data_IF_575309052552
#
_entry.id   IF_575309052552
#
_cell.length_a   1.000
_cell.length_b   1.000
_cell.length_c   1.000
_cell.angle_alpha   90.00
_cell.angle_beta   90.00
_cell.angle_gamma   90.00
#
_symmetry.space_group_name_H-M   'P 1'
#
loop_
_entity.id
_entity.type
_entity.pdbx_description
1 polymer ?
#
# COMPACT_ATOMS: atom_id res chain seq x y z
N UNK A 1 9.81 -9.03 -23.16
CA UNK A 1 10.22 -9.08 -21.83
C UNK A 1 10.67 -10.76 -22.00
N UNK A 2 11.80 -10.31 -21.34
CA UNK A 2 12.18 -12.21 -20.97
C UNK A 2 11.30 -13.06 -19.86
N UNK A 3 10.55 -14.26 -20.13
CA UNK A 3 9.72 -15.00 -19.21
C UNK A 3 10.53 -15.22 -17.81
N UNK A 4 10.05 -14.49 -16.78
CA UNK A 4 10.84 -15.09 -15.48
C UNK A 4 10.38 -16.48 -15.00
N UNK A 5 11.11 -17.25 -14.93
CA UNK A 5 10.87 -18.78 -14.97
C UNK A 5 11.55 -18.94 -13.12
N UNK A 6 11.29 -20.15 -13.02
CA UNK A 6 11.99 -20.95 -11.60
C UNK A 6 13.57 -20.69 -12.17
N UNK A 7 13.75 -21.11 -13.35
CA UNK A 7 15.79 -21.16 -13.70
C UNK A 7 16.15 -19.37 -13.54
N UNK A 8 15.18 -18.28 -13.55
CA UNK A 8 15.69 -17.25 -13.49
C UNK A 8 16.50 -16.40 -11.75
N UNK A 9 14.89 -17.43 -11.09
CA UNK A 9 15.51 -17.02 -8.94
C UNK A 9 16.55 -17.93 -9.13
N UNK A 10 17.09 -19.16 -9.84
CA UNK A 10 18.02 -19.90 -9.10
C UNK A 10 19.82 -19.07 -10.06
N UNK A 11 19.40 -18.60 -11.26
CA UNK A 11 20.60 -17.57 -11.52
C UNK A 11 20.85 -16.47 -10.19
N UNK A 12 19.81 -15.81 -9.71
CA UNK A 12 20.09 -15.14 -8.66
C UNK A 12 20.73 -15.64 -7.55
N UNK A 13 20.99 -16.97 -7.58
CA UNK A 13 21.07 -17.89 -6.21
C UNK A 13 20.03 -18.10 -4.81
N UNK A 14 18.40 -17.65 -5.72
CA UNK A 14 17.36 -17.93 -5.08
C UNK A 14 16.98 -19.25 -4.56
N UNK A 15 17.22 -20.31 -3.67
CA UNK A 15 17.04 -21.54 -3.18
C UNK A 15 15.55 -21.53 -4.20
N UNK A 16 15.34 -22.65 -4.68
CA UNK A 16 14.33 -23.39 -5.08
C UNK A 16 12.72 -23.56 -4.44
N UNK A 17 13.50 -24.24 -2.77
CA UNK A 17 12.75 -24.60 -1.57
C UNK A 17 11.88 -22.51 -1.13
N UNK A 18 12.66 -21.98 -1.50
CA UNK A 18 12.17 -20.48 -0.92
C UNK A 18 11.26 -19.95 -2.12
N UNK A 19 11.49 -20.30 -3.52
CA UNK A 19 11.09 -19.52 -4.24
C UNK A 19 9.57 -20.75 -4.88
N UNK A 20 9.30 -21.82 -4.05
CA UNK A 20 8.31 -22.40 -4.30
C UNK A 20 7.26 -22.55 -2.77
N UNK A 21 7.80 -22.02 -1.97
CA UNK A 21 7.36 -21.78 -0.58
C UNK A 21 6.78 -20.07 -0.69
N UNK A 22 7.22 -19.05 -1.08
CA UNK A 22 6.52 -17.77 -1.51
C UNK A 22 5.92 -17.92 -2.71
N UNK A 23 5.97 -18.75 -3.65
CA UNK A 23 4.94 -19.13 -4.35
C UNK A 23 3.23 -19.59 -4.09
N UNK A 24 3.83 -20.72 -3.22
CA UNK A 24 2.45 -21.49 -2.24
C UNK A 24 2.00 -20.43 -1.42
N UNK A 25 2.51 -19.22 -0.46
CA UNK A 25 2.37 -18.80 0.27
C UNK A 25 1.26 -17.41 -0.24
N UNK A 26 1.88 -16.37 -1.47
CA UNK A 26 1.46 -15.50 -1.92
C UNK A 26 1.04 -15.56 -3.60
N UNK A 27 1.28 -17.00 -4.62
CA UNK A 27 -0.49 -16.95 -5.04
C UNK A 27 -1.82 -16.33 -5.05
N UNK A 28 -2.53 -15.92 -6.28
CA UNK A 28 -3.40 -15.47 -6.39
C UNK A 28 -4.49 -17.35 -6.44
N UNK A 29 -5.69 -16.94 -5.55
CA UNK A 29 -6.25 -17.95 -5.80
C UNK A 29 -6.92 -17.42 -7.10
N UNK A 30 -6.98 -19.03 -8.47
CA UNK A 30 -7.54 -19.12 -9.11
C UNK A 30 -9.07 -18.35 -9.69
N UNK A 31 -9.56 -17.98 -10.63
CA UNK A 31 -11.01 -17.14 -10.42
C UNK A 31 -11.12 -16.32 -9.54
N UNK A 32 -10.60 -15.81 -8.64
CA UNK A 32 -10.84 -14.75 -7.68
C UNK A 32 -10.72 -13.43 -8.21
N UNK A 33 -12.13 -13.08 -8.11
CA UNK A 33 -12.36 -11.43 -8.44
C UNK A 33 -12.09 -10.32 -7.35
N UNK A 34 -10.80 -9.87 -7.76
CA UNK A 34 -9.95 -8.97 -6.33
C UNK A 34 -10.55 -8.01 -6.02
N UNK A 35 -11.22 -6.97 -7.03
CA UNK A 35 -12.02 -5.58 -5.96
C UNK A 35 -13.34 -5.83 -5.10
N UNK A 36 -14.21 -7.22 -5.80
CA UNK A 36 -15.32 -7.78 -5.27
C UNK A 36 -14.90 -8.26 -3.60
N UNK A 37 -13.51 -9.03 -3.56
CA UNK A 37 -13.34 -9.75 -2.95
C UNK A 37 -12.87 -8.78 -1.84
N UNK A 38 -11.92 -7.64 -1.76
CA UNK A 38 -11.99 -6.53 -1.06
C UNK A 38 -12.74 -5.64 -0.65
N UNK A 39 -13.88 -5.22 -1.31
CA UNK A 39 -14.72 -3.85 -1.29
C UNK A 39 -15.45 -4.12 0.37
N UNK A 40 -15.91 -5.19 0.57
CA UNK A 40 -16.79 -5.21 1.64
C UNK A 40 -15.83 -4.68 2.91
N UNK A 41 -14.24 -5.83 3.04
CA UNK A 41 -13.61 -5.17 3.86
C UNK A 41 -12.92 -4.04 4.28
N UNK A 42 -12.85 -3.10 2.79
CA UNK A 42 -12.62 -1.96 2.94
C UNK A 42 -13.81 -1.04 3.35
N UNK A 43 -15.29 -1.59 3.25
CA UNK A 43 -16.10 -0.45 4.12
C UNK A 43 -16.15 -0.62 5.15
N UNK A 44 -15.90 -1.40 5.77
CA UNK A 44 -15.79 -1.95 7.28
C UNK A 44 -14.87 -1.09 7.73
N UNK A 45 -13.66 -0.91 7.33
CA UNK A 45 -12.45 -0.41 7.50
C UNK A 45 -12.46 1.07 7.78
N UNK A 46 -13.29 1.73 6.68
CA UNK A 46 -13.82 2.82 6.12
C UNK A 46 -14.90 3.64 6.81
N UNK A 47 -15.42 2.67 7.57
CA UNK A 47 -16.46 2.52 8.58
C UNK A 47 -15.66 3.20 10.02
N UNK A 48 -14.72 2.27 10.21
CA UNK A 48 -14.07 2.22 11.83
C UNK A 48 -12.89 3.73 11.50
N UNK A 49 -12.65 3.69 10.46
CA UNK A 49 -11.40 5.26 10.23
C UNK A 49 -12.76 6.41 10.03
N UNK A 50 -13.98 6.06 9.77
CA UNK A 50 -14.90 7.34 9.96
C UNK A 50 -15.18 7.72 11.00
N UNK A 51 -15.04 6.70 12.00
CA UNK A 51 -15.58 6.82 13.78
C UNK A 51 -13.65 7.13 14.52
N UNK A 52 -13.31 7.01 13.77
CA UNK A 52 -11.83 7.99 14.63
C UNK A 52 -11.85 8.85 15.64
N UNK A 53 -11.77 9.26 16.86
CA UNK A 53 -11.69 10.09 17.35
C UNK A 53 -10.89 11.91 16.39
N UNK A 54 -11.57 12.86 16.98
CA UNK A 54 -11.13 14.01 16.26
C UNK A 54 -10.95 15.43 16.83
N UNK A 55 -10.00 15.67 16.98
CA UNK A 55 -8.79 16.59 17.57
C UNK A 55 -9.69 18.04 17.00
N UNK A 56 -9.80 19.12 18.28
CA UNK A 56 -10.11 20.75 17.64
C UNK A 56 -9.31 20.82 16.78
N UNK A 57 -8.27 21.38 16.26
CA UNK A 57 -7.27 21.82 15.23
C UNK A 57 -5.88 20.64 14.81
N UNK A 58 -5.35 20.50 14.05
CA UNK A 58 -4.13 20.33 13.50
C UNK A 58 -3.03 19.57 14.99
N UNK A 59 -2.71 21.19 15.38
CA UNK A 59 -1.99 20.84 16.23
C UNK A 59 -2.44 20.21 17.56
N UNK A 60 -3.62 19.80 17.72
CA UNK A 60 -4.61 19.14 18.78
C UNK A 60 -4.91 17.87 18.35
N UNK A 61 -4.45 17.02 17.36
CA UNK A 61 -5.26 15.99 17.03
C UNK A 61 -5.35 15.04 18.12
N UNK A 62 -6.63 14.72 18.21
CA UNK A 62 -6.67 12.70 18.39
C UNK A 62 -6.09 11.73 17.34
N UNK A 63 -5.22 11.41 18.62
CA UNK A 63 -3.90 10.23 17.81
C UNK A 63 -4.99 8.56 18.18
N UNK A 64 -4.03 8.16 17.21
CA UNK A 64 -5.24 6.60 17.14
C UNK A 64 -4.41 5.85 16.90
N UNK A 65 -3.87 4.96 17.34
CA UNK A 65 -2.77 3.71 16.86
C UNK A 65 -3.11 2.69 16.47
N UNK A 66 -2.37 2.07 15.59
CA UNK A 66 -3.26 1.19 14.36
C UNK A 66 -2.33 -0.50 14.57
N UNK A 67 -1.25 0.01 14.44
CA UNK A 67 -0.12 -1.47 14.17
C UNK A 67 0.94 -0.88 15.46
N UNK A 68 1.59 -2.13 16.32
CA UNK A 68 2.57 -1.97 16.87
C UNK A 68 3.92 -3.02 16.24
N UNK A 69 5.15 -2.59 16.22
CA UNK A 69 6.09 -3.45 15.95
C UNK A 69 7.47 -3.45 16.95
N UNK A 70 7.81 -4.12 17.61
CA UNK A 70 8.64 -3.70 18.45
C UNK A 70 8.43 -2.43 19.45
N UNK A 71 9.63 -1.52 19.26
CA UNK A 71 9.50 -0.17 19.50
C UNK A 71 8.63 0.85 18.53
N UNK A 72 8.16 0.57 17.58
CA UNK A 72 7.59 0.77 16.16
C UNK A 72 6.24 1.30 16.52
N UNK A 73 4.58 2.39 16.11
CA UNK A 73 4.08 2.58 16.40
C UNK A 73 3.34 3.04 15.01
N UNK A 74 2.21 2.61 14.22
CA UNK A 74 2.00 3.20 12.97
C UNK A 74 0.37 3.81 13.71
N UNK A 75 0.20 4.90 13.41
CA UNK A 75 -0.83 6.03 13.79
C UNK A 75 -1.58 6.42 12.66
N UNK A 76 -2.30 7.21 13.01
CA UNK A 76 -3.26 8.46 12.37
C UNK A 76 -3.53 9.50 13.59
N UNK A 77 -3.28 10.81 12.77
CA UNK A 77 -3.78 11.91 13.68
C UNK A 77 -5.28 12.31 13.26
N UNK A 78 -6.09 12.95 13.87
CA UNK A 78 -7.48 13.71 13.20
C UNK A 78 -7.51 14.68 13.72
N UNK A 79 -7.76 16.02 13.30
CA UNK A 79 -7.73 16.04 11.40
C UNK A 79 -6.28 15.94 10.86
N UNK A 80 -6.35 15.65 9.46
CA UNK A 80 -5.30 15.58 9.03
C UNK A 80 -5.27 17.12 8.21
N UNK A 81 -4.16 17.31 7.11
CA UNK A 81 -3.85 18.14 6.06
C UNK A 81 -5.57 19.26 5.19
N UNK A 82 -5.89 17.87 4.78
CA UNK A 82 -7.00 18.39 3.59
C UNK A 82 -8.37 18.81 4.65
N UNK A 83 -8.64 18.72 5.99
CA UNK A 83 -9.77 19.12 6.67
C UNK A 83 -9.59 20.88 7.04
N UNK A 84 -8.24 21.49 6.54
CA UNK A 84 -8.98 22.82 6.72
C UNK A 84 -9.29 23.39 5.85
N UNK A 85 -10.60 24.50 6.54
CA UNK A 85 -11.11 25.41 5.57
C UNK A 85 -10.25 25.87 4.37
N UNK A 86 -9.23 26.19 4.51
CA UNK A 86 -8.65 27.01 3.18
C UNK A 86 -8.01 25.50 2.17
N UNK A 87 -8.20 24.25 2.56
CA UNK A 87 -8.18 23.16 1.34
C UNK A 87 -9.07 22.89 0.98
N UNK A 88 -9.07 23.69 -0.44
CA UNK A 88 -10.28 23.77 -1.44
C UNK A 88 -9.75 22.63 -2.93
N UNK A 89 -11.16 21.60 -2.78
CA UNK A 89 -10.90 20.62 -3.83
C UNK A 89 -12.81 20.29 -4.23
N UNK A 90 -12.70 20.01 -5.44
CA UNK A 90 -13.93 19.40 -6.20
C UNK A 90 -14.50 18.15 -5.80
N UNK A 91 -15.85 18.18 -5.22
CA UNK A 91 -16.78 16.53 -4.85
C UNK A 91 -16.57 16.22 -6.06
N UNK A 92 -16.41 15.37 -6.47
CA UNK A 92 -16.70 14.74 -7.93
C UNK A 92 -17.89 14.39 -8.17
N UNK A 93 -18.80 14.14 -7.23
CA UNK A 93 -20.27 14.06 -7.94
C UNK A 93 -21.01 14.92 -7.73
N UNK A 94 -21.10 16.15 -6.83
CA UNK A 94 -21.66 17.62 -6.86
C UNK A 94 -20.90 18.98 -7.68
N UNK A 95 -19.62 18.48 -7.70
CA UNK A 95 -19.10 19.38 -8.32
C UNK A 95 -18.42 20.81 -7.59
N UNK A 96 -19.71 20.74 -6.05
CA UNK A 96 -19.09 21.61 -5.06
C UNK A 96 -17.71 21.90 -4.57
N UNK A 97 -17.20 22.76 -4.32
CA UNK A 97 -16.07 23.15 -4.06
C UNK A 97 -15.99 23.02 -2.08
N UNK A 98 -15.28 21.90 -1.54
CA UNK A 98 -15.09 21.80 0.05
C UNK A 98 -13.65 21.49 0.31
N UNK A 99 -13.63 20.84 1.51
CA UNK A 99 -12.22 20.06 1.88
C UNK A 99 -13.12 19.17 2.54
N UNK A 100 -11.63 18.04 2.79
CA UNK A 100 -12.20 17.16 3.13
C UNK A 100 -12.25 16.84 5.22
N UNK A 101 -13.45 16.72 6.04
CA UNK A 101 -13.35 17.22 7.64
C UNK A 101 -12.98 15.90 7.99
N UNK A 102 -13.06 14.66 7.13
CA UNK A 102 -12.36 13.12 7.48
C UNK A 102 -11.19 13.35 6.89
N UNK A 103 -10.48 13.90 6.77
CA UNK A 103 -8.56 13.67 6.28
C UNK A 103 -8.18 13.09 7.70
N UNK A 104 -6.98 12.52 7.25
CA UNK A 104 -6.44 11.84 8.57
C UNK A 104 -4.64 11.90 8.28
N UNK A 105 -3.88 12.36 9.21
CA UNK A 105 -2.61 12.23 8.97
C UNK A 105 -1.62 10.85 9.51
N UNK A 106 -1.59 10.02 8.55
CA UNK A 106 -1.16 8.64 8.41
C UNK A 106 0.71 9.15 9.49
N UNK A 107 1.15 8.67 10.03
CA UNK A 107 2.51 8.47 10.73
C UNK A 107 3.20 7.46 11.49
N UNK A 108 4.72 7.90 11.55
CA UNK A 108 5.43 6.50 12.33
C UNK A 108 5.96 6.87 13.61
N UNK A 109 6.04 6.14 14.85
CA UNK A 109 6.51 6.70 16.32
C UNK A 109 7.60 5.78 16.32
N UNK A 110 8.58 5.97 16.67
CA UNK A 110 9.34 5.26 17.24
C UNK A 110 9.97 5.89 18.78
N UNK A 111 9.59 5.06 19.56
CA UNK A 111 9.93 5.14 21.45
C UNK A 111 8.66 6.19 21.91
N UNK A 112 7.74 6.46 20.95
CA UNK A 112 6.47 7.83 21.42
C UNK A 112 6.90 8.91 20.79
N UNK A 113 8.03 9.04 19.97
CA UNK A 113 8.86 10.10 19.03
C UNK A 113 8.33 10.30 17.61
N UNK A 114 7.42 10.85 17.02
CA UNK A 114 7.09 10.80 15.77
C UNK A 114 8.54 10.81 14.69
N UNK A 115 8.85 9.86 14.43
CA UNK A 115 9.98 9.61 12.90
C UNK A 115 9.64 10.55 11.65
N UNK A 116 10.81 11.20 11.59
CA UNK A 116 10.58 12.24 10.62
C UNK A 116 9.65 13.23 10.56
N UNK A 117 9.60 13.91 9.02
CA UNK A 117 8.42 14.74 8.73
C UNK A 117 7.38 14.40 8.35
N UNK A 118 5.81 14.58 8.28
CA UNK A 118 5.21 14.09 7.31
C UNK A 118 5.58 13.24 6.19
N UNK A 119 5.01 12.04 6.21
CA UNK A 119 5.56 11.57 4.82
C UNK A 119 4.83 11.86 3.73
N UNK A 120 5.20 12.67 3.00
CA UNK A 120 4.89 12.56 1.49
C UNK A 120 4.86 11.88 0.17
N UNK A 121 3.79 11.96 -0.79
CA UNK A 121 3.99 10.42 -1.73
C UNK A 121 5.15 11.00 -2.36
N UNK A 122 5.93 11.88 -2.23
CA UNK A 122 6.93 12.56 -3.33
C UNK A 122 8.46 11.51 -2.11
N UNK A 123 7.91 12.16 -1.18
CA UNK A 123 9.19 10.84 -0.16
C UNK A 123 8.95 9.76 0.00
N UNK A 124 7.97 9.06 -0.12
CA UNK A 124 7.70 7.91 -0.09
C UNK A 124 8.48 7.08 -1.24
N UNK A 125 8.20 7.89 -2.66
CA UNK A 125 8.62 7.33 -3.48
C UNK A 125 10.06 7.32 -3.95
N UNK A 126 10.89 8.57 -3.29
CA UNK A 126 12.40 8.61 -3.19
C UNK A 126 12.94 7.79 -2.01
N UNK A 127 12.15 7.54 -1.08
CA UNK A 127 12.94 6.31 -0.15
C UNK A 127 12.70 4.68 -0.70
N UNK A 128 11.82 4.49 -1.85
CA UNK A 128 11.49 3.35 -2.58
C UNK A 128 12.09 3.31 -3.74
N UNK A 129 12.40 4.39 -4.24
CA UNK A 129 13.38 4.42 -5.62
C UNK A 129 15.01 4.45 -5.12
N UNK A 130 15.54 4.37 -3.61
CA UNK A 130 16.93 4.11 -3.10
C UNK A 130 16.93 3.04 -3.23
N UNK A 131 15.74 2.21 -3.49
CA UNK A 131 16.00 0.36 -3.25
C UNK A 131 16.47 -0.33 -4.82
N UNK A 132 16.27 0.64 -5.60
CA UNK A 132 16.65 0.13 -7.19
C UNK A 132 17.80 -0.87 -7.54
N UNK A 133 18.77 -0.62 -6.46
CA UNK A 133 20.01 -1.79 -6.45
C UNK A 133 20.12 -2.52 -5.44
N UNK A 134 19.15 -2.73 -4.40
CA UNK A 134 19.21 -3.41 -3.27
C UNK A 134 19.37 -5.27 -3.41
N UNK A 135 17.61 -5.64 -3.41
CA UNK A 135 18.13 -6.64 -3.32
C UNK A 135 16.90 -7.25 -4.66
N UNK A 136 17.23 -7.67 -5.71
CA UNK A 136 16.12 -8.26 -6.38
C UNK A 136 14.52 -9.11 -6.27
N UNK A 137 15.16 -9.60 -5.63
CA UNK A 137 14.07 -10.33 -5.26
C UNK A 137 13.30 -9.88 -3.84
N UNK A 138 14.04 -9.38 -2.99
CA UNK A 138 13.60 -8.85 -1.93
C UNK A 138 12.42 -7.32 -2.31
N UNK A 139 12.76 -7.14 -3.34
CA UNK A 139 12.05 -5.70 -4.06
C UNK A 139 10.90 -6.63 -4.67
N UNK A 140 11.03 -7.64 -5.05
CA UNK A 140 9.80 -8.04 -6.07
C UNK A 140 8.87 -8.65 -5.08
N UNK A 141 9.39 -9.44 -3.51
CA UNK A 141 8.46 -9.50 -2.46
C UNK A 141 7.88 -8.16 -1.97
N UNK A 142 8.57 -7.38 -1.67
CA UNK A 142 7.89 -5.83 -1.54
C UNK A 142 6.99 -5.51 -2.52
N UNK A 143 6.69 -5.81 -3.64
CA UNK A 143 6.12 -5.29 -4.52
C UNK A 143 5.04 -6.41 -4.75
N UNK A 144 5.02 -7.61 -3.97
CA UNK A 144 3.78 -8.40 -4.14
C UNK A 144 3.30 -7.95 -2.66
N UNK A 145 3.74 -8.24 -1.72
CA UNK A 145 2.96 -7.62 -0.65
C UNK A 145 2.27 -6.40 -0.65
N UNK A 146 2.57 -5.18 -1.28
CA UNK A 146 2.18 -4.06 -1.98
C UNK A 146 0.59 -4.49 -2.77
N UNK A 147 0.62 -5.38 -3.41
CA UNK A 147 -0.25 -5.28 -4.74
C UNK A 147 -1.53 -6.31 -3.47
N UNK A 148 -1.12 -7.42 -2.86
CA UNK A 148 -1.99 -7.83 -2.03
C UNK A 148 -2.78 -6.92 -0.80
N UNK A 149 -1.64 -6.26 -0.57
CA UNK A 149 -2.38 -5.21 0.42
C UNK A 149 -3.40 -4.38 -0.31
N UNK A 150 -3.30 -4.20 -1.37
CA UNK A 150 -4.31 -3.10 -2.49
C UNK A 150 -5.73 -4.06 -2.25
N UNK A 151 -5.71 -5.36 -2.24
CA UNK A 151 -7.05 -6.49 -2.41
C UNK A 151 -7.44 -6.86 -0.85
N UNK A 152 -6.78 -6.35 0.23
CA UNK A 152 -6.95 -7.12 1.28
C UNK A 152 -6.74 -8.61 1.83
N UNK A 153 -6.16 -8.78 1.06
CA UNK A 153 -5.95 -10.52 0.87
C UNK A 153 -5.27 -10.81 1.95
N UNK A 154 -4.11 -10.29 2.70
CA UNK A 154 -3.91 -10.70 3.72
C UNK A 154 -4.37 -9.83 5.23
N UNK A 155 -5.57 -9.56 5.20
CA UNK A 155 -5.99 -8.96 5.99
C UNK A 155 -7.47 -10.29 6.65
N UNK A 156 -6.88 -9.89 8.25
CA UNK A 156 -7.79 -10.57 9.03
C UNK A 156 -8.35 -9.60 10.17
N UNK A 157 -9.75 -10.19 11.07
CA UNK A 157 -10.28 -9.32 12.02
C UNK A 157 -9.08 -9.68 13.18
N UNK A 158 -9.10 -8.58 13.99
CA UNK A 158 -8.35 -8.91 14.83
C UNK A 158 -9.70 -9.27 15.97
N UNK A 159 -9.35 -9.72 17.52
CA UNK A 159 -10.48 -10.03 18.52
C UNK A 159 -11.32 -8.86 18.55
N UNK A 160 -11.41 -7.23 18.18
CA UNK A 160 -12.12 -6.90 18.87
C UNK A 160 -12.98 -6.10 16.55
N UNK A 161 -12.74 -6.94 16.24
CA UNK A 161 -13.25 -7.12 15.03
C UNK A 161 -12.92 -7.03 13.82
N UNK A 162 -11.74 -5.70 13.97
CA UNK A 162 -10.86 -4.95 13.03
C UNK A 162 -10.31 -5.03 12.41
N UNK A 163 -10.37 -4.86 10.76
CA UNK A 163 -9.63 -5.52 9.89
C UNK A 163 -7.95 -5.48 9.98
N UNK A 164 -7.09 -6.03 9.99
CA UNK A 164 -5.69 -5.59 10.14
C UNK A 164 -4.71 -6.32 9.21
N UNK A 165 -4.02 -5.48 8.68
CA UNK A 165 -2.85 -6.50 7.83
C UNK A 165 -1.80 -7.57 8.82
N UNK A 166 -1.99 -8.72 7.95
CA UNK A 166 -1.11 -9.42 8.58
C UNK A 166 -0.42 -10.01 7.27
N UNK A 167 1.02 -9.74 7.19
CA UNK A 167 1.50 -10.15 6.20
C UNK A 167 1.98 -11.79 6.21
N UNK A 168 1.87 -12.17 5.27
CA UNK A 168 2.23 -13.66 5.31
C UNK A 168 3.86 -13.79 6.24
N UNK A 169 4.04 -15.09 6.57
CA UNK A 169 5.22 -15.48 7.54
C UNK A 169 6.53 -15.48 6.86
N UNK A 170 6.20 -16.58 5.42
CA UNK A 170 7.48 -16.76 5.23
C UNK A 170 7.87 -15.42 4.32
N UNK A 171 7.04 -14.92 3.48
CA UNK A 171 7.13 -13.63 2.45
C UNK A 171 7.85 -12.69 3.38
N UNK A 172 7.34 -12.05 4.37
CA UNK A 172 7.74 -11.08 5.78
C UNK A 172 9.12 -11.84 6.12
N UNK A 173 9.71 -12.88 6.15
CA UNK A 173 10.69 -13.36 7.06
C UNK A 173 11.93 -13.58 5.86
N UNK A 174 11.53 -13.84 4.62
CA UNK A 174 12.49 -13.50 3.43
C UNK A 174 13.13 -12.16 3.20
N UNK A 175 11.63 -11.45 3.20
CA UNK A 175 11.72 -9.92 2.92
C UNK A 175 12.57 -9.25 3.93
N UNK A 176 12.57 -9.68 5.05
CA UNK A 176 13.09 -8.79 6.22
C UNK A 176 14.75 -9.31 6.16
N UNK A 177 15.23 -10.47 5.46
CA UNK A 177 16.73 -10.90 5.56
C UNK A 177 17.45 -9.46 4.44
N UNK A 178 16.74 -9.43 3.10
CA UNK A 178 16.95 -8.83 2.32
C UNK A 178 16.95 -7.28 2.09
N UNK A 179 16.03 -6.84 2.65
CA UNK A 179 15.42 -5.54 2.77
C UNK A 179 14.84 -5.97 4.09
N UNK A 180 16.12 -5.60 5.14
CA UNK A 180 15.69 -5.06 6.45
C UNK A 180 14.76 -3.67 6.63
N UNK A 181 15.19 -2.40 6.19
CA UNK A 181 14.65 -1.69 6.30
C UNK A 181 14.28 -0.68 5.05
N UNK A 182 13.43 0.46 5.01
CA UNK A 182 13.33 1.18 4.09
C UNK A 182 13.37 2.77 4.87
N UNK A 183 14.12 3.80 4.54
CA UNK A 183 14.33 5.14 5.11
C UNK A 183 14.86 5.12 6.55
N UNK A 184 15.09 4.01 7.07
CA UNK A 184 15.39 3.49 8.54
C UNK A 184 14.51 3.23 9.70
N UNK A 185 13.31 3.18 8.83
CA UNK A 185 11.71 2.25 9.17
C UNK A 185 12.23 1.03 8.93
N UNK A 186 11.93 -0.12 9.98
CA UNK A 186 11.68 -1.59 9.60
C UNK A 186 10.47 -2.09 8.43
N UNK A 187 11.04 -2.91 7.71
CA UNK A 187 10.41 -2.90 6.51
C UNK A 187 8.65 -3.31 6.78
N UNK A 188 8.49 -4.45 7.84
CA UNK A 188 7.60 -4.75 8.45
C UNK A 188 6.50 -3.52 8.89
N UNK A 189 7.06 -2.19 9.16
CA UNK A 189 6.42 -1.19 9.79
C UNK A 189 6.54 -0.40 8.57
N UNK A 190 7.10 -0.19 7.90
CA UNK A 190 7.07 0.90 6.38
C UNK A 190 5.52 0.05 5.70
N UNK A 191 5.34 -1.28 5.82
CA UNK A 191 4.09 -2.13 5.00
C UNK A 191 2.91 -1.72 6.06
N UNK A 192 3.12 -1.84 7.05
CA UNK A 192 2.08 -0.91 8.05
C UNK A 192 1.44 0.16 8.00
N UNK A 193 2.77 1.23 7.70
CA UNK A 193 2.55 2.29 7.15
C UNK A 193 1.69 2.65 5.73
N UNK A 194 2.41 1.81 5.30
CA UNK A 194 1.57 2.13 3.55
C UNK A 194 0.36 1.71 3.54
N UNK A 195 -0.20 0.31 4.40
CA UNK A 195 -1.87 -0.08 4.77
C UNK A 195 -2.68 1.29 5.54
N UNK A 196 -2.23 1.61 6.15
CA UNK A 196 -2.86 3.04 7.08
C UNK A 196 -2.89 4.26 5.95
N UNK A 197 -1.52 4.81 5.46
CA UNK A 197 -1.94 5.46 4.09
C UNK A 197 -3.00 5.19 2.83
N UNK A 198 -2.95 4.01 2.73
CA UNK A 198 -4.15 3.72 1.70
C UNK A 198 -5.67 4.11 2.52
N UNK A 199 -5.76 3.31 4.18
CA UNK A 199 -6.92 3.67 4.81
C UNK A 199 -7.53 5.44 4.76
N UNK A 200 -6.23 6.73 4.72
CA UNK A 200 -6.65 7.96 4.61
C UNK A 200 -6.80 7.83 3.10
N UNK A 201 -6.50 7.38 1.92
CA UNK A 201 -6.79 7.72 0.74
C UNK A 201 -7.99 7.02 0.85
N UNK A 202 -8.94 5.87 0.95
CA UNK A 202 -10.12 5.56 1.23
C UNK A 202 -11.17 6.71 1.57
N UNK A 203 -10.64 6.98 2.77
CA UNK A 203 -11.76 8.43 3.47
C UNK A 203 -11.56 9.29 2.63
N UNK A 204 -10.22 9.69 2.06
CA UNK A 204 -10.38 11.16 1.17
C UNK A 204 -11.32 10.95 -0.10
N UNK A 205 -11.46 9.69 -1.05
CA UNK A 205 -11.99 9.33 -1.88
C UNK A 205 -13.94 9.25 -1.73
N UNK A 206 -13.99 8.82 -0.42
CA UNK A 206 -15.53 8.78 0.45
C UNK A 206 -16.03 9.86 0.29
N UNK A 207 -15.27 10.93 1.12
CA UNK A 207 -15.61 12.24 1.80
C UNK A 207 -15.89 13.05 0.69
N UNK A 208 -15.04 13.06 -0.70
CA UNK A 208 -15.37 13.58 -2.22
C UNK A 208 -16.35 13.16 -2.78
N UNK A 209 -17.01 12.04 -2.59
CA UNK A 209 -18.16 11.57 -2.99
C UNK A 209 -18.21 9.87 -3.67
N UNK A 210 -16.72 9.64 -3.74
CA UNK A 210 -16.92 8.11 -4.19
C UNK A 210 -17.48 7.17 -2.91
N UNK A 211 -18.85 7.07 -2.53
CA UNK A 211 -19.10 6.48 -1.41
C UNK A 211 -18.41 5.00 -1.30
N UNK A 212 -18.79 4.30 0.04
CA UNK A 212 -18.81 2.96 0.24
C UNK A 212 -17.45 2.46 -0.79
N UNK A 213 -16.70 2.57 -1.00
CA UNK A 213 -15.33 1.97 -1.79
C UNK A 213 -16.20 1.31 -3.02
N UNK A 214 -16.90 1.77 -3.32
CA UNK A 214 -17.95 1.02 -4.80
C UNK A 214 -16.82 0.69 -6.09
N UNK A 215 -15.48 1.72 -6.27
CA UNK A 215 -14.62 1.79 -6.89
C UNK A 215 -13.71 1.48 -6.54
N UNK A 216 -12.33 1.38 -7.51
CA UNK A 216 -10.81 1.18 -6.62
C UNK A 216 -10.08 2.67 -6.71
N UNK A 217 -10.75 3.37 -6.59
CA UNK A 217 -10.37 5.03 -5.82
C UNK A 217 -10.02 4.71 -4.36
N UNK A 218 -8.62 5.62 -4.15
CA UNK A 218 -8.30 5.56 -2.83
C UNK A 218 -7.08 4.31 -2.45
N UNK A 219 -7.54 3.32 -1.95
CA UNK A 219 -6.08 2.40 -1.30
C UNK A 219 -6.01 1.56 -2.52
N UNK A 220 -6.94 0.98 -3.36
CA UNK A 220 -6.50 0.35 -4.33
C UNK A 220 -5.40 1.14 -5.53
N UNK A 221 -5.82 1.71 -5.90
CA UNK A 221 -4.97 3.30 -6.77
C UNK A 221 -3.59 3.02 -6.15
N UNK A 222 -3.58 3.62 -4.88
CA UNK A 222 -2.35 3.81 -4.15
C UNK A 222 -1.66 2.99 -4.20
N UNK A 223 -2.06 1.69 -3.52
CA UNK A 223 -1.12 0.20 -3.48
C UNK A 223 -0.71 0.70 -4.87
N UNK A 224 -1.56 0.29 -5.29
CA UNK A 224 -1.16 -0.51 -7.28
C UNK A 224 -0.02 0.82 -7.50
N UNK A 225 0.19 1.65 -7.39
CA UNK A 225 0.85 2.88 -7.62
C UNK A 225 1.98 2.62 -7.14
N UNK A 226 2.68 2.46 -5.89
CA UNK A 226 3.42 1.69 -5.24
C UNK A 226 4.06 0.59 -5.98
N UNK A 227 2.67 -0.14 -6.28
CA UNK A 227 3.10 -1.65 -6.76
C UNK A 227 3.82 -1.17 -8.21
N UNK A 228 3.74 -0.30 -9.07
CA UNK A 228 4.36 -0.10 -10.52
C UNK A 228 5.31 0.85 -10.02
N UNK A 229 5.84 1.82 -9.02
CA UNK A 229 7.07 2.03 -8.82
C UNK A 229 7.95 1.06 -9.09
N UNK A 230 7.86 -0.60 -7.94
CA UNK A 230 8.32 -1.69 -7.54
C UNK A 230 8.90 -2.45 -8.94
N UNK A 231 7.92 -2.39 -9.85
CA UNK A 231 7.90 -2.98 -11.41
C UNK A 231 8.81 -2.01 -12.29
N UNK A 232 9.07 -0.74 -11.54
CA UNK A 232 9.66 -0.40 -12.85
C UNK A 232 11.10 -0.36 -11.98
N UNK A 233 11.22 0.21 -10.92
CA UNK A 233 12.62 -0.45 -10.63
C UNK A 233 13.11 -2.00 -10.64
N UNK A 234 12.57 -3.04 -11.04
CA UNK A 234 12.85 -4.38 -11.26
C UNK A 234 12.79 -4.27 -13.09
N UNK A 235 12.65 -2.77 -13.40
CA UNK A 235 13.03 -3.18 -15.15
C UNK A 235 12.03 -4.11 -15.51
N UNK A 236 10.54 -4.23 -15.26
CA UNK A 236 9.33 -5.03 -15.30
C UNK A 236 8.24 -3.93 -16.36
N UNK A 237 8.23 -2.62 -15.73
CA UNK A 237 7.80 -1.98 -16.79
C UNK A 237 8.43 -0.62 -16.82
N UNK A 238 7.39 -0.17 -18.03
CA UNK A 238 8.58 0.98 -18.72
C UNK A 238 8.40 2.24 -17.51
N UNK A 239 9.87 2.98 -17.19
CA UNK A 239 10.10 4.30 -16.78
C UNK A 239 8.91 5.61 -17.18
N UNK A 240 8.99 5.68 -18.81
CA UNK A 240 8.41 6.30 -19.00
C UNK A 240 6.82 6.50 -19.09
N UNK A 241 6.54 5.02 -19.18
CA UNK A 241 5.21 5.05 -19.50
C UNK A 241 4.51 5.19 -17.78
N UNK A 242 5.31 4.76 -17.11
CA UNK A 242 4.91 5.24 -15.32
C UNK A 242 4.80 6.98 -15.67
N UNK A 243 5.94 6.91 -15.49
CA UNK A 243 5.91 8.52 -15.96
C UNK A 243 4.80 9.46 -16.20
N UNK A 244 4.62 9.33 -17.63
CA UNK A 244 3.70 9.87 -18.81
C UNK A 244 2.05 9.10 -17.87
N UNK A 245 1.56 8.35 -17.02
CA UNK A 245 1.05 7.98 -16.37
C UNK A 245 0.00 9.43 -15.48
N UNK A 246 1.49 9.69 -14.87
CA UNK A 246 0.86 11.09 -13.76
C UNK A 246 0.31 11.85 -14.03
N UNK A 247 0.43 12.15 -15.19
CA UNK A 247 0.30 13.99 -16.56
C UNK A 247 -0.83 13.24 -17.16
N UNK A 248 -1.09 12.43 -17.35
CA UNK A 248 -2.62 11.84 -17.80
C UNK A 248 -4.26 12.01 -16.97
N UNK A 249 -5.43 12.69 -17.55
CA UNK A 249 -6.35 12.43 -16.48
C UNK A 249 -6.87 10.55 -16.14
N UNK A 250 -7.02 10.55 -15.07
CA UNK A 250 -7.11 11.55 -13.71
C UNK A 250 -5.31 11.26 -13.91
N UNK A 251 -5.20 12.59 -13.42
CA UNK A 251 -3.83 13.03 -12.81
C UNK A 251 -3.42 12.89 -11.57
N UNK A 252 -2.05 12.53 -11.24
CA UNK A 252 -0.99 12.09 -10.06
C UNK A 252 -1.35 10.77 -9.84
N UNK A 253 -1.31 9.87 -10.30
CA UNK A 253 -1.66 8.48 -9.93
C UNK A 253 -1.16 7.47 -11.35
N UNK A 254 -0.64 6.70 -11.01
CA UNK A 254 -0.18 5.39 -11.56
C UNK A 254 -0.68 3.87 -11.68
N UNK A 255 -1.51 3.78 -11.29
CA UNK A 255 -1.79 2.48 -10.57
C UNK A 255 -1.44 1.35 -11.84
N UNK A 256 -0.80 0.13 -11.21
CA UNK A 256 -0.76 -1.01 -11.83
C UNK A 256 -1.86 -1.46 -12.31
N UNK A 257 -1.87 -1.96 -13.90
CA UNK A 257 -2.98 -3.43 -13.95
C UNK A 257 -3.69 -4.08 -13.11
N UNK A 258 -4.54 -4.63 -12.70
CA UNK A 258 -5.16 -5.75 -11.85
C UNK A 258 -4.34 -6.91 -12.04
N UNK A 259 -4.53 -7.46 -13.31
CA UNK A 259 -4.88 -8.89 -14.53
C UNK A 259 -3.86 -8.74 -15.18
N UNK A 260 -4.28 -7.82 -16.27
CA UNK A 260 -3.13 -7.49 -17.58
C UNK A 260 -1.62 -7.39 -17.34
N UNK A 261 -1.08 -8.62 -17.91
CA UNK A 261 1.02 -8.65 -17.81
C UNK A 261 1.54 -8.51 -15.78
N UNK A 262 0.41 -9.03 -15.31
CA UNK A 262 0.33 -9.05 -13.79
C UNK A 262 1.81 -10.28 -13.71
N UNK A 263 1.17 -11.04 -13.92
CA UNK A 263 2.50 -12.42 -13.67
C UNK A 263 3.60 -12.45 -14.14
N UNK A 264 3.65 -11.83 -15.27
CA UNK A 264 5.17 -11.26 -16.22
C UNK A 264 5.58 -10.14 -14.91
N UNK A 265 4.72 -8.91 -14.43
CA UNK A 265 5.64 -8.67 -13.65
C UNK A 265 6.04 -8.84 -12.22
N UNK A 266 5.13 -9.56 -11.77
CA UNK A 266 5.23 -10.63 -10.48
C UNK A 266 4.72 -12.28 -10.56
N UNK A 267 5.76 -13.06 -11.21
CA UNK A 267 5.92 -13.93 -11.15
C UNK A 267 4.88 -14.87 -10.58
N UNK A 268 5.98 -14.67 -8.70
CA UNK A 268 4.94 -15.63 -8.03
C UNK A 268 4.08 -15.40 -7.33
N UNK A 269 3.05 -14.43 -8.01
CA UNK A 269 1.75 -14.21 -7.64
C UNK A 269 0.38 -15.27 -8.85
N UNK A 270 1.64 -15.90 -9.62
CA UNK A 270 0.95 -16.71 -10.44
C UNK A 270 0.21 -17.85 -9.62
N UNK A 271 -0.71 -18.44 -9.73
CA UNK A 271 -1.36 -20.08 -9.72
C UNK A 271 -0.46 -21.09 -10.30
N UNK A 272 0.01 -20.68 -11.44
CA UNK A 272 0.43 -21.93 -12.52
C UNK A 272 2.24 -21.24 -12.21
N UNK A 273 2.59 -20.82 -11.40
CA UNK A 273 3.87 -20.67 -11.32
C UNK A 273 5.01 -21.92 -11.34
N UNK A 274 5.90 -22.10 -12.84
CA UNK A 274 7.24 -23.35 -12.93
C UNK A 274 8.13 -22.83 -12.60
#
# INVERSE_FOLDING_TARGET
MEIITKKFYLKLGIPEKDVLAINKELALTAGLKLSPFARPRRVEMLKEALAFPKGKSQEQRKITEIYKSGNFVVAIGKPGKEASPDFKRKHYITGKTTNNPNDMNPFIMKNGVKVGNDLTFEALFEQIGYLTRADVFGLELFGMLIFRTAFMLDHKQNQEGKWRYIPPKEALSLLKKRLPEIGGVPIDVFLYFLDVLALNEDVKMHTLGYENAQHDYGRVNTLLTFAHLVAVLLNRRSLAKFAGAFARPPSGMAPLPKIKDLFETYPLLSPHFQ
#
